data_IF_805599029031
#
_entry.id   IF_805599029031
#
_cell.length_a   1.000
_cell.length_b   1.000
_cell.length_c   1.000
_cell.angle_alpha   90.00
_cell.angle_beta   90.00
_cell.angle_gamma   90.00
#
_symmetry.space_group_name_H-M   'P 1'
#
loop_
_entity.id
_entity.type
_entity.pdbx_description
1 polymer ?
#
# COMPACT_ATOMS: atom_id res chain seq x y z
N UNK A 1 -25.18 -20.97 3.38
CA UNK A 1 -24.38 -21.89 3.34
C UNK A 1 -24.81 -22.94 2.01
N UNK A 2 -25.38 -23.25 1.55
CA UNK A 2 -25.50 -24.30 0.03
C UNK A 2 -24.27 -23.53 -0.97
N UNK A 3 -24.65 -22.66 -1.07
CA UNK A 3 -23.84 -21.83 -2.22
C UNK A 3 -22.61 -21.87 -1.66
N UNK A 4 -21.88 -21.71 -0.31
CA UNK A 4 -20.37 -21.63 -0.16
C UNK A 4 -19.81 -23.16 -0.04
N UNK A 5 -21.02 -24.47 0.36
CA UNK A 5 -20.47 -25.15 0.01
C UNK A 5 -19.93 -25.76 -1.59
N UNK A 6 -21.17 -25.52 -2.69
CA UNK A 6 -20.63 -25.25 -3.80
C UNK A 6 -19.44 -25.08 -4.37
N UNK A 7 -18.97 -23.84 -3.80
CA UNK A 7 -17.69 -23.72 -3.94
C UNK A 7 -16.71 -24.59 -3.46
N UNK A 8 -16.56 -24.48 -2.14
CA UNK A 8 -15.86 -25.80 -1.59
C UNK A 8 -15.48 -26.92 -1.97
N UNK A 9 -16.84 -27.44 -2.47
CA UNK A 9 -16.88 -28.69 -3.82
C UNK A 9 -15.97 -28.37 -5.10
N UNK A 10 -16.07 -27.19 -5.65
CA UNK A 10 -15.24 -26.84 -6.84
C UNK A 10 -14.10 -26.63 -6.85
N UNK A 11 -13.62 -25.72 -6.16
CA UNK A 11 -12.25 -25.84 -5.41
C UNK A 11 -11.86 -27.29 -5.23
N UNK A 12 -12.26 -27.80 -4.31
CA UNK A 12 -11.64 -29.41 -3.87
C UNK A 12 -11.15 -30.14 -5.59
N UNK A 13 -12.76 -30.22 -6.07
CA UNK A 13 -12.40 -30.80 -7.81
C UNK A 13 -11.07 -30.40 -8.26
N UNK A 14 -11.01 -29.16 -8.38
CA UNK A 14 -10.02 -28.03 -9.44
C UNK A 14 -8.66 -28.39 -8.04
N UNK A 15 -8.79 -28.94 -7.08
CA UNK A 15 -7.64 -29.13 -6.38
C UNK A 15 -7.04 -30.68 -7.21
N UNK A 16 -7.91 -31.24 -6.60
CA UNK A 16 -7.70 -32.69 -7.56
C UNK A 16 -7.42 -32.83 -8.95
N UNK A 17 -8.05 -32.27 -9.24
CA UNK A 17 -7.65 -32.37 -10.88
C UNK A 17 -6.00 -31.44 -11.22
N UNK A 18 -5.72 -30.69 -10.37
CA UNK A 18 -4.10 -30.12 -10.85
C UNK A 18 -3.70 -30.94 -10.06
N UNK A 19 -3.22 -31.69 -8.75
CA UNK A 19 -2.29 -32.60 -8.32
C UNK A 19 -2.31 -33.68 -9.05
N UNK A 20 -3.81 -34.12 -9.99
CA UNK A 20 -3.41 -35.33 -10.70
C UNK A 20 -2.57 -34.95 -11.77
N UNK A 21 -2.83 -33.61 -12.65
CA UNK A 21 -2.43 -33.56 -14.01
C UNK A 21 -0.60 -32.98 -13.31
N UNK A 22 -0.60 -32.62 -12.30
CA UNK A 22 1.05 -32.09 -11.84
C UNK A 22 1.58 -33.31 -11.43
N UNK A 23 1.09 -34.60 -10.67
CA UNK A 23 1.63 -36.02 -10.91
C UNK A 23 2.02 -36.56 -12.08
N UNK A 24 0.99 -36.53 -13.21
CA UNK A 24 1.16 -36.74 -14.47
C UNK A 24 2.73 -36.01 -14.81
N UNK A 25 2.85 -34.96 -14.86
CA UNK A 25 3.11 -34.27 -15.24
C UNK A 25 5.05 -34.64 -14.95
N UNK A 26 4.90 -34.79 -13.49
CA UNK A 26 6.44 -34.70 -12.86
C UNK A 26 6.68 -36.42 -13.06
N UNK A 27 5.44 -37.22 -13.37
CA UNK A 27 6.04 -38.97 -14.51
C UNK A 27 6.58 -38.61 -15.80
N UNK A 28 6.58 -37.08 -16.15
CA UNK A 28 6.68 -37.33 -17.81
C UNK A 28 8.62 -36.58 -17.98
N UNK A 29 9.29 -37.48 -18.72
CA UNK A 29 10.91 -37.44 -18.53
C UNK A 29 11.44 -36.72 -18.70
N UNK A 30 12.22 -36.12 -17.09
CA UNK A 30 12.19 -34.66 -16.49
C UNK A 30 13.85 -35.05 -17.61
N UNK A 31 14.28 -34.59 -18.73
CA UNK A 31 15.13 -33.95 -19.35
C UNK A 31 16.94 -34.98 -19.30
N UNK A 32 15.74 -36.18 -19.84
CA UNK A 32 16.99 -37.09 -19.76
C UNK A 32 17.24 -37.28 -21.37
N UNK A 33 18.68 -37.38 -21.89
CA UNK A 33 19.12 -36.72 -22.96
C UNK A 33 18.58 -38.09 -23.95
N UNK A 34 17.96 -39.56 -23.54
CA UNK A 34 17.49 -40.12 -24.18
C UNK A 34 15.84 -39.66 -24.83
N UNK A 35 15.01 -38.70 -24.16
CA UNK A 35 13.67 -38.59 -24.27
C UNK A 35 13.95 -37.79 -25.70
N UNK A 36 15.49 -36.70 -25.25
CA UNK A 36 15.43 -35.82 -26.38
C UNK A 36 15.94 -36.48 -27.74
N UNK A 37 16.51 -37.36 -27.05
CA UNK A 37 17.09 -38.51 -28.44
C UNK A 37 15.86 -39.06 -29.36
N UNK A 38 15.48 -39.76 -28.53
CA UNK A 38 13.73 -40.22 -29.18
C UNK A 38 12.97 -39.18 -29.17
N UNK A 39 12.57 -38.43 -29.35
CA UNK A 39 11.88 -37.03 -29.24
C UNK A 39 12.86 -36.61 -31.00
N UNK A 40 14.02 -36.47 -30.75
CA UNK A 40 14.64 -36.09 -31.75
C UNK A 40 14.61 -37.00 -33.18
N UNK A 41 15.21 -38.29 -32.94
CA UNK A 41 14.17 -39.46 -33.74
C UNK A 41 12.88 -39.71 -34.26
N UNK A 42 11.88 -39.43 -33.70
CA UNK A 42 10.60 -39.32 -33.79
C UNK A 42 10.15 -38.28 -34.55
N UNK A 43 10.54 -36.95 -34.60
CA UNK A 43 10.65 -36.06 -35.37
C UNK A 43 11.40 -35.98 -36.70
N UNK A 44 12.61 -36.77 -36.50
CA UNK A 44 13.19 -36.12 -37.70
C UNK A 44 12.23 -37.94 -38.65
N UNK A 45 12.03 -38.66 -38.18
CA UNK A 45 11.10 -39.76 -38.68
C UNK A 45 9.83 -39.85 -39.53
N UNK A 46 9.02 -38.66 -38.70
CA UNK A 46 7.28 -38.39 -39.31
C UNK A 46 7.50 -36.82 -39.49
N UNK A 47 7.54 -36.90 -41.34
CA UNK A 47 6.98 -35.19 -41.15
C UNK A 47 5.72 -34.50 -40.38
N UNK A 48 4.10 -35.30 -40.50
CA UNK A 48 3.10 -35.31 -39.99
C UNK A 48 3.39 -34.49 -38.33
N UNK A 49 4.39 -35.43 -37.53
CA UNK A 49 4.68 -35.17 -35.77
C UNK A 49 5.26 -34.12 -35.93
N UNK A 50 6.10 -33.58 -36.57
CA UNK A 50 6.87 -32.05 -36.80
C UNK A 50 5.52 -31.06 -37.25
N UNK A 51 4.69 -31.34 -37.88
CA UNK A 51 3.86 -30.33 -38.17
C UNK A 51 3.13 -30.25 -36.97
N UNK A 52 2.32 -30.76 -36.18
CA UNK A 52 1.61 -31.05 -35.05
C UNK A 52 2.40 -30.82 -33.72
N UNK A 53 3.64 -30.84 -34.20
CA UNK A 53 4.54 -30.39 -33.05
C UNK A 53 4.96 -28.29 -33.30
N UNK A 54 4.76 -28.32 -34.56
CA UNK A 54 5.11 -26.88 -34.46
C UNK A 54 3.60 -25.82 -34.28
N UNK A 55 2.60 -26.62 -34.87
CA UNK A 55 1.41 -25.93 -34.60
C UNK A 55 0.83 -26.03 -33.23
N UNK A 56 1.44 -27.10 -32.00
CA UNK A 56 1.05 -26.82 -31.21
C UNK A 56 2.17 -26.21 -30.08
N UNK A 57 3.49 -25.71 -30.63
CA UNK A 57 4.08 -25.04 -30.36
C UNK A 57 3.57 -23.49 -30.56
N UNK A 58 3.11 -23.02 -32.02
CA UNK A 58 2.45 -21.95 -31.93
C UNK A 58 1.04 -21.53 -31.13
N UNK A 59 0.57 -22.71 -31.06
CA UNK A 59 -0.79 -22.11 -30.33
C UNK A 59 -0.61 -22.00 -28.77
N UNK A 60 0.78 -22.76 -28.58
CA UNK A 60 0.85 -22.27 -27.15
C UNK A 60 1.55 -21.48 -26.88
N UNK A 61 2.79 -20.61 -27.84
CA UNK A 61 2.65 -19.44 -27.79
C UNK A 61 1.48 -18.51 -27.82
N UNK A 62 0.50 -18.51 -28.69
CA UNK A 62 -0.75 -17.49 -28.58
C UNK A 62 -1.47 -17.26 -27.40
N UNK A 63 -1.84 -18.72 -27.02
CA UNK A 63 -2.15 -18.99 -26.00
C UNK A 63 -1.42 -18.04 -24.37
N UNK A 64 -0.08 -18.04 -24.49
CA UNK A 64 0.51 -17.25 -23.39
C UNK A 64 0.36 -16.15 -23.15
N UNK A 65 0.56 -15.36 -25.10
CA UNK A 65 0.13 -13.96 -25.45
C UNK A 65 -0.72 -13.41 -24.50
N UNK A 66 -2.24 -14.07 -25.30
CA UNK A 66 -3.41 -14.00 -24.65
C UNK A 66 -3.99 -13.59 -23.29
N UNK A 67 -2.92 -14.80 -21.76
CA UNK A 67 -2.95 -14.88 -20.95
C UNK A 67 -1.75 -13.92 -20.36
N UNK A 68 -1.20 -13.13 -20.61
CA UNK A 68 -0.25 -12.24 -20.64
C UNK A 68 -1.28 -10.62 -20.59
N UNK A 69 -1.83 -10.54 -21.56
CA UNK A 69 -3.12 -9.75 -22.17
C UNK A 69 -4.38 -9.69 -20.82
N UNK A 70 -4.29 -10.43 -20.70
CA UNK A 70 -5.86 -10.50 -19.91
C UNK A 70 -4.75 -10.47 -18.41
N UNK A 71 -3.81 -10.57 -17.81
CA UNK A 71 -3.19 -10.73 -16.67
C UNK A 71 -3.23 -8.70 -16.56
N UNK A 72 -2.75 -8.20 -17.20
CA UNK A 72 -2.43 -6.92 -17.55
C UNK A 72 -3.14 -6.17 -17.46
N UNK A 73 -4.88 -6.72 -17.86
CA UNK A 73 -5.81 -5.93 -18.08
C UNK A 73 -6.61 -6.09 -16.28
N UNK A 74 -6.66 -7.18 -16.03
CA UNK A 74 -7.17 -7.57 -14.42
C UNK A 74 -6.35 -6.51 -13.89
N UNK A 75 -4.87 -6.29 -13.59
CA UNK A 75 -4.15 -5.58 -13.35
C UNK A 75 -4.74 -4.16 -12.80
N UNK A 76 -4.57 -3.58 -14.01
CA UNK A 76 -5.38 -2.27 -14.31
C UNK A 76 -6.91 -2.10 -13.63
N UNK A 77 -7.37 -3.10 -13.77
CA UNK A 77 -8.97 -2.92 -13.16
C UNK A 77 -8.63 -2.81 -11.69
N UNK A 78 -7.81 -3.83 -11.33
CA UNK A 78 -7.88 -3.65 -9.68
C UNK A 78 -6.96 -2.45 -9.22
N UNK A 79 -5.94 -1.64 -9.81
CA UNK A 79 -5.58 -0.67 -9.49
C UNK A 79 -6.67 0.52 -9.73
N UNK A 80 -7.68 0.58 -10.89
CA UNK A 80 -8.19 1.61 -10.90
C UNK A 80 -9.83 1.40 -9.88
N UNK A 81 -10.21 0.24 -9.08
CA UNK A 81 -10.97 0.17 -7.81
C UNK A 81 -10.15 0.51 -7.06
N UNK A 82 -9.00 0.15 -6.55
CA UNK A 82 -7.86 0.64 -5.60
C UNK A 82 -8.11 2.26 -5.20
N UNK A 83 -7.68 2.83 -6.54
CA UNK A 83 -7.76 4.21 -6.61
C UNK A 83 -8.70 5.19 -6.41
N UNK A 84 -10.19 4.35 -7.10
CA UNK A 84 -11.71 4.61 -6.77
C UNK A 84 -11.73 5.16 -5.37
N UNK A 85 -11.44 3.97 -4.54
CA UNK A 85 -11.44 3.52 -3.21
C UNK A 85 -11.10 4.81 -2.61
N UNK A 86 -9.37 4.91 -2.40
CA UNK A 86 -8.58 5.77 -2.07
C UNK A 86 -9.19 6.62 -2.23
N UNK A 87 -10.12 7.72 -3.20
CA UNK A 87 -10.10 8.77 -3.83
C UNK A 87 -11.95 8.83 -2.70
N UNK A 88 -12.95 7.98 -2.39
CA UNK A 88 -13.60 8.28 -1.65
C UNK A 88 -13.32 8.20 -0.07
N UNK A 89 -12.05 7.67 0.14
CA UNK A 89 -11.56 7.74 1.60
C UNK A 89 -10.97 9.33 1.72
N UNK A 90 -10.43 9.95 0.70
CA UNK A 90 -10.22 11.12 0.88
C UNK A 90 -10.97 12.15 1.25
N UNK A 91 -12.00 12.33 -0.08
CA UNK A 91 -13.36 13.48 0.56
C UNK A 91 -13.66 12.83 1.42
N UNK A 92 -14.18 11.37 2.47
CA UNK A 92 -14.95 11.26 3.41
C UNK A 92 -14.26 11.97 4.62
N UNK A 93 -12.62 11.70 4.63
CA UNK A 93 -11.61 12.64 4.98
C UNK A 93 -11.77 14.07 5.36
N UNK A 94 -11.85 14.59 3.90
CA UNK A 94 -11.73 15.98 3.88
C UNK A 94 -12.89 17.11 4.19
N UNK A 95 -14.14 16.09 4.14
CA UNK A 95 -15.36 16.77 4.58
C UNK A 95 -15.88 16.69 6.21
N UNK A 96 -14.90 15.66 6.57
CA UNK A 96 -14.81 15.09 7.62
C UNK A 96 -13.91 16.01 8.82
N UNK A 97 -13.42 16.68 8.05
CA UNK A 97 -12.13 17.64 9.06
C UNK A 97 -13.19 18.81 9.57
N UNK A 98 -13.23 19.32 10.44
CA UNK A 98 -14.00 20.06 11.45
C UNK A 98 -12.53 21.36 11.25
N UNK A 99 -12.63 22.72 10.92
CA UNK A 99 -12.08 23.87 10.67
C UNK A 99 -11.02 23.57 12.44
N UNK A 100 -10.13 22.62 12.90
CA UNK A 100 -9.11 22.33 13.86
C UNK A 100 -8.42 23.44 13.54
N UNK A 101 -7.81 24.22 14.38
CA UNK A 101 -6.85 25.01 14.42
C UNK A 101 -5.93 24.50 15.07
N UNK A 102 -4.89 23.55 14.20
CA UNK A 102 -3.81 22.88 14.53
C UNK A 102 -2.77 23.81 14.96
N UNK A 103 -2.45 24.80 14.87
CA UNK A 103 -1.72 25.81 15.59
C UNK A 103 -1.94 26.27 17.06
N UNK A 104 -3.47 25.61 17.53
CA UNK A 104 -3.81 26.13 19.10
C UNK A 104 -3.69 24.52 19.64
N UNK A 105 -3.33 23.48 18.88
CA UNK A 105 -2.81 21.73 19.52
C UNK A 105 -1.11 21.68 20.35
N UNK A 106 -1.10 21.68 21.41
CA UNK A 106 -0.24 21.20 22.44
C UNK A 106 0.46 22.51 23.17
N UNK A 107 -0.30 23.92 23.18
CA UNK A 107 0.44 24.97 23.95
C UNK A 107 0.90 25.85 22.92
N UNK A 108 1.15 25.47 21.44
CA UNK A 108 1.33 26.66 20.60
C UNK A 108 1.03 27.94 20.71
N UNK A 109 -0.18 27.77 21.16
CA UNK A 109 -0.95 29.27 21.39
C UNK A 109 -1.52 29.64 22.91
N UNK A 110 -0.49 30.94 23.12
CA UNK A 110 -0.94 31.44 24.85
C UNK A 110 -2.40 31.75 24.55
N UNK A 111 -3.13 30.72 25.37
CA UNK A 111 -4.20 31.37 26.22
C UNK A 111 -4.31 31.65 27.16
N UNK A 112 -5.27 33.02 27.57
CA UNK A 112 -5.26 33.75 28.60
C UNK A 112 -6.78 32.88 29.36
N UNK A 113 -6.32 31.71 29.80
CA UNK A 113 -6.81 30.95 30.85
C UNK A 113 -6.30 30.51 32.07
N UNK A 114 -7.46 31.13 33.33
CA UNK A 114 -6.73 31.04 34.98
C UNK A 114 -5.95 29.58 34.79
N UNK A 115 -4.87 28.97 35.25
CA UNK A 115 -4.73 27.60 36.05
C UNK A 115 -4.99 28.31 37.12
N UNK A 116 -6.09 27.32 37.88
CA UNK A 116 -6.28 27.66 39.44
C UNK A 116 -5.05 27.39 40.43
N UNK A 117 -4.12 26.05 39.95
CA UNK A 117 -2.88 25.74 40.92
C UNK A 117 -2.06 27.06 40.96
N UNK A 118 -2.39 27.78 39.69
CA UNK A 118 -1.10 28.96 39.84
C UNK A 118 -1.65 30.13 40.29
N UNK A 119 -2.80 30.07 40.79
CA UNK A 119 -3.79 31.46 41.58
C UNK A 119 -2.97 31.89 42.86
N UNK A 120 -2.88 32.91 42.75
CA UNK A 120 -1.76 33.18 44.27
C UNK A 120 -0.65 31.90 44.38
N UNK A 121 -0.17 31.65 43.74
CA UNK A 121 1.15 30.64 43.88
C UNK A 121 2.52 31.50 44.35
N UNK A 122 2.36 32.88 43.67
CA UNK A 122 3.62 33.62 44.51
C UNK A 122 2.70 34.86 45.01
N UNK A 123 2.72 35.53 46.50
CA UNK A 123 2.45 36.74 46.19
C UNK A 123 2.83 37.76 46.01
N UNK A 124 2.62 38.83 45.70
CA UNK A 124 3.46 40.23 45.26
C UNK A 124 4.14 40.84 46.32
N UNK A 125 5.51 40.73 46.79
CA UNK A 125 6.17 41.26 47.74
C UNK A 125 6.75 42.21 47.50
N UNK A 126 6.85 43.26 48.08
CA UNK A 126 7.04 44.77 47.86
C UNK A 126 8.14 45.46 47.56
N UNK A 127 8.12 45.97 46.82
CA UNK A 127 9.28 46.25 45.34
C UNK A 127 10.60 46.76 46.59
N UNK A 128 11.98 45.83 46.46
CA UNK A 128 13.01 46.02 47.17
C UNK A 128 13.85 47.25 46.67
N UNK A 129 13.31 47.54 45.91
CA UNK A 129 14.69 48.31 44.88
C UNK A 129 15.33 49.46 45.85
N UNK A 130 16.36 49.93 45.84
CA UNK A 130 17.23 51.05 46.27
C UNK A 130 16.65 52.02 45.75
N UNK A 131 16.51 52.33 44.38
CA UNK A 131 16.30 53.68 43.55
C UNK A 131 14.43 53.93 43.11
N UNK A 132 14.41 55.02 43.47
CA UNK A 132 13.13 55.46 42.99
C UNK A 132 12.34 55.84 41.91
N UNK A 133 11.50 55.28 41.53
CA UNK A 133 10.80 55.41 40.07
C UNK A 133 11.53 56.14 38.59
N UNK A 134 11.21 57.43 39.59
CA UNK A 134 12.00 58.34 38.45
C UNK A 134 13.05 58.42 37.81
N UNK A 135 14.07 58.15 38.79
CA UNK A 135 15.62 57.40 38.37
C UNK A 135 15.69 56.74 37.70
N UNK A 136 15.03 55.39 37.39
CA UNK A 136 14.45 54.62 36.30
C UNK A 136 14.15 55.16 35.25
N UNK A 137 13.30 55.93 35.08
CA UNK A 137 12.77 56.32 34.39
C UNK A 137 13.51 57.08 32.97
N UNK A 138 14.63 57.98 34.04
CA UNK A 138 15.26 58.72 33.66
C UNK A 138 16.54 58.61 32.81
N UNK A 139 17.06 57.02 33.47
CA UNK A 139 17.79 56.04 33.01
C UNK A 139 17.15 56.12 31.25
N UNK A 140 15.89 55.02 31.51
CA UNK A 140 15.60 54.62 30.41
C UNK A 140 15.73 55.09 29.39
N UNK A 141 15.07 56.54 29.67
CA UNK A 141 15.07 57.65 28.21
C UNK A 141 16.55 57.80 27.89
N UNK A 142 17.78 58.02 28.60
CA UNK A 142 18.95 58.09 28.21
C UNK A 142 19.77 57.08 27.55
N UNK A 143 19.17 55.67 27.87
CA UNK A 143 19.93 53.99 27.30
C UNK A 143 19.88 54.42 25.42
N UNK A 144 18.80 54.99 25.17
CA UNK A 144 18.87 55.05 23.46
C UNK A 144 18.63 56.32 22.55
N UNK A 145 18.59 57.17 23.39
CA UNK A 145 19.18 58.46 22.88
C UNK A 145 20.52 58.38 22.44
N UNK A 146 21.04 58.33 21.06
CA UNK A 146 22.00 58.53 20.37
C UNK A 146 21.72 58.70 19.24
#
# INVERSE_FOLDING_TARGET
>A
MQAQMETWERLRDLNEYVQTSLSAFNQLPQGNKVASNLLKNVLMENEQSREDFQKARSNVLETTDLLQEIRSALEEEMKRKQNKELQRLRQRRTKKKANVDTKASKGRKTRYVTIDKLVNFFPATPEQIPWPHEKRDELFKSLFTS
#
